data_IF_455338612928
#
_entry.id   IF_455338612928
#
_cell.length_a   1.000
_cell.length_b   1.000
_cell.length_c   1.000
_cell.angle_alpha   90.00
_cell.angle_beta   90.00
_cell.angle_gamma   90.00
#
_symmetry.space_group_name_H-M   'P 1'
#
loop_
_entity.id
_entity.type
_entity.pdbx_description
1 polymer ?
#
# COMPACT_ATOMS: atom_id res chain seq x y z
N UNK A 1 -19.68 -7.99 -1.24
CA UNK A 1 -18.82 -8.81 -2.29
C UNK A 1 -18.43 -7.83 -2.83
N UNK A 2 -16.70 -8.26 -2.78
CA UNK A 2 -15.91 -8.00 -3.60
C UNK A 2 -16.01 -8.21 -5.09
N UNK A 3 -15.56 -7.64 -6.06
CA UNK A 3 -15.59 -8.98 -7.19
C UNK A 3 -14.50 -9.24 -7.44
N UNK A 4 -14.57 -10.39 -7.84
CA UNK A 4 -12.88 -11.53 -7.66
C UNK A 4 -11.95 -10.22 -9.14
N UNK A 5 -10.97 -10.60 -8.11
CA UNK A 5 -9.72 -10.00 -8.85
C UNK A 5 -9.76 -8.40 -8.28
N UNK A 6 -10.22 -7.54 -7.00
CA UNK A 6 -9.81 -6.55 -7.18
C UNK A 6 -9.89 -6.07 -5.59
N UNK A 7 -9.27 -6.91 -4.90
CA UNK A 7 -9.00 -7.26 -3.79
C UNK A 7 -9.62 -7.57 -2.77
N UNK A 8 -9.69 -6.99 -1.45
CA UNK A 8 -10.26 -7.93 -0.13
C UNK A 8 -10.41 -6.94 0.56
N UNK A 9 -11.67 -7.10 1.27
CA UNK A 9 -12.27 -6.50 2.40
C UNK A 9 -11.21 -5.92 3.54
N UNK A 10 -11.44 -4.68 4.14
CA UNK A 10 -10.57 -4.18 5.49
C UNK A 10 -11.59 -5.18 6.23
N UNK A 11 -11.27 -5.00 7.68
CA UNK A 11 -11.17 -6.05 8.89
C UNK A 11 -12.04 -4.96 9.89
N UNK A 12 -13.21 -5.10 10.40
CA UNK A 12 -14.00 -4.64 11.40
C UNK A 12 -13.26 -3.92 12.23
N UNK A 13 -13.81 -2.48 12.81
CA UNK A 13 -13.56 -1.87 13.85
C UNK A 13 -13.88 -2.30 14.78
N UNK A 14 -13.73 -2.37 16.11
CA UNK A 14 -14.58 -2.26 17.66
C UNK A 14 -15.96 -1.94 17.78
N UNK A 15 -16.84 -2.26 18.59
CA UNK A 15 -18.16 -1.56 18.75
C UNK A 15 -18.42 -1.36 20.38
N UNK A 16 -17.52 -1.69 21.33
CA UNK A 16 -18.05 -1.33 22.35
C UNK A 16 -16.87 -0.47 23.18
N UNK A 17 -17.04 0.92 23.13
CA UNK A 17 -16.54 1.79 23.70
C UNK A 17 -14.52 1.99 23.66
N UNK A 18 -14.18 0.65 22.80
CA UNK A 18 -12.56 0.42 22.42
C UNK A 18 -12.34 0.98 21.51
N UNK A 19 -12.80 2.07 20.64
CA UNK A 19 -12.23 2.75 19.37
C UNK A 19 -10.95 2.25 18.65
N UNK A 20 -11.36 1.08 17.89
CA UNK A 20 -10.04 0.43 17.62
C UNK A 20 -9.83 -0.07 16.21
N UNK A 21 -9.22 0.80 15.36
CA UNK A 21 -9.81 0.20 14.08
C UNK A 21 -9.56 -0.90 13.31
N UNK A 22 -10.27 -1.67 12.48
CA UNK A 22 -9.71 -3.10 11.85
C UNK A 22 -8.25 -2.22 10.56
N UNK A 23 -7.69 -3.45 10.35
CA UNK A 23 -6.71 -3.27 9.12
C UNK A 23 -7.47 -3.16 8.15
N UNK A 24 -6.83 -2.66 7.24
CA UNK A 24 -7.38 -2.34 5.51
C UNK A 24 -7.09 -3.90 5.20
N UNK A 25 -8.04 -4.37 3.65
CA UNK A 25 -7.70 -4.94 3.07
C UNK A 25 -6.69 -4.59 2.30
N UNK A 26 -5.65 -5.61 1.68
CA UNK A 26 -5.11 -5.89 0.79
C UNK A 26 -5.33 -6.70 -0.55
N UNK A 27 -4.88 -6.86 -1.73
CA UNK A 27 -5.01 -7.16 -2.70
C UNK A 27 -5.06 -8.97 -2.78
N UNK A 28 -4.41 -9.39 -1.91
CA UNK A 28 -4.34 -10.93 -1.66
C UNK A 28 -4.91 -11.37 -0.87
N UNK A 29 -5.20 -10.50 0.61
CA UNK A 29 -5.70 -11.23 1.92
C UNK A 29 -6.56 -10.51 2.44
N UNK A 30 -7.81 -10.27 3.23
CA UNK A 30 -8.37 -9.55 4.11
C UNK A 30 -8.02 -8.86 5.65
N UNK A 31 -7.87 -7.91 5.56
CA UNK A 31 -7.56 -7.23 6.75
C UNK A 31 -8.13 -7.62 7.84
N UNK A 32 -7.00 -7.77 8.47
CA UNK A 32 -7.63 -8.56 10.33
C UNK A 32 -8.85 -7.45 11.15
N UNK A 33 -10.02 -7.90 11.81
CA UNK A 33 -10.35 -7.06 13.21
C UNK A 33 -9.50 -6.18 14.02
N UNK A 34 -10.05 -5.24 14.42
CA UNK A 34 -9.73 -4.79 15.90
C UNK A 34 -9.91 -5.33 16.58
N UNK A 35 -9.07 -5.47 17.68
CA UNK A 35 -9.57 -6.16 18.92
C UNK A 35 -10.10 -6.16 19.92
N UNK A 36 -11.02 -6.35 20.50
CA UNK A 36 -12.02 -6.37 21.53
C UNK A 36 -11.26 -6.19 22.78
N UNK A 37 -10.47 -6.86 22.98
CA UNK A 37 -9.85 -7.25 24.77
C UNK A 37 -9.29 -5.92 25.27
N UNK A 38 -9.35 -5.54 26.54
CA UNK A 38 -8.62 -5.10 27.12
C UNK A 38 -7.18 -5.46 27.26
N UNK A 39 -6.45 -5.21 26.51
CA UNK A 39 -5.49 -6.27 26.37
C UNK A 39 -4.80 -5.85 27.43
N UNK A 40 -4.12 -6.24 28.57
CA UNK A 40 -2.49 -6.55 29.27
C UNK A 40 -1.71 -5.84 27.61
N UNK A 41 -0.35 -5.12 29.11
CA UNK A 41 0.26 -4.33 27.55
C UNK A 41 1.01 -5.48 27.07
N UNK A 42 1.23 -5.39 25.68
CA UNK A 42 1.72 -6.29 24.23
C UNK A 42 0.89 -6.81 23.24
N UNK A 43 -0.51 -6.34 23.44
CA UNK A 43 -0.90 -7.20 22.38
C UNK A 43 -1.92 -6.31 21.02
N UNK A 44 -1.39 -5.80 19.84
CA UNK A 44 -1.73 -5.20 18.65
C UNK A 44 -3.47 -5.41 18.78
N UNK A 45 -3.98 -4.03 19.49
CA UNK A 45 -5.24 -3.83 19.48
C UNK A 45 -6.13 -3.24 18.07
N UNK A 46 -5.24 -2.35 17.17
CA UNK A 46 -5.57 -2.47 15.95
C UNK A 46 -5.62 -3.65 15.13
N UNK A 47 -6.40 -3.88 13.80
CA UNK A 47 -6.49 -4.88 12.93
C UNK A 47 -4.89 -4.54 11.97
N UNK A 48 -4.78 -5.58 11.64
CA UNK A 48 -3.48 -5.75 10.52
C UNK A 48 -3.82 -5.78 9.47
N UNK A 49 -2.96 -4.93 8.50
CA UNK A 49 -3.64 -4.66 6.92
C UNK A 49 -3.36 -6.26 6.30
N UNK A 50 -4.31 -6.49 5.73
CA UNK A 50 -4.14 -7.63 4.61
C UNK A 50 -3.09 -7.73 3.48
N UNK A 51 -2.81 -8.59 3.28
CA UNK A 51 -1.58 -9.13 2.80
C UNK A 51 -1.93 -8.03 1.05
N UNK A 52 -0.81 -7.61 0.55
CA UNK A 52 -0.92 -7.75 -1.19
C UNK A 52 -0.53 -8.92 -1.59
N UNK A 53 -0.81 -8.45 -3.04
CA UNK A 53 -0.25 -9.93 -4.03
C UNK A 53 1.02 -9.51 -4.29
N UNK A 54 2.03 -10.87 -4.55
CA UNK A 54 2.80 -10.76 -5.22
C UNK A 54 3.14 -11.20 -6.66
N UNK A 55 3.45 -10.34 -7.73
CA UNK A 55 3.84 -10.59 -9.04
C UNK A 55 5.26 -10.12 -9.38
N UNK A 56 5.05 -10.82 -10.12
CA UNK A 56 7.20 -10.61 -11.04
C UNK A 56 6.94 -10.34 -12.49
N UNK A 57 6.11 -9.52 -13.06
CA UNK A 57 6.11 -8.96 -13.99
C UNK A 57 6.98 -7.83 -14.50
N UNK A 58 7.82 -7.12 -13.38
CA UNK A 58 9.09 -6.42 -13.47
C UNK A 58 9.87 -7.75 -13.10
N UNK A 59 9.78 -8.51 -13.36
CA UNK A 59 11.32 -9.60 -13.16
C UNK A 59 11.55 -9.98 -12.08
N UNK A 60 11.11 -9.38 -11.04
CA UNK A 60 11.26 -9.75 -9.32
C UNK A 60 10.17 -9.96 -8.70
N UNK A 61 9.84 -10.75 -8.04
CA UNK A 61 8.58 -10.78 -7.39
C UNK A 61 8.22 -9.74 -6.03
N UNK A 62 7.70 -8.99 -6.74
CA UNK A 62 7.26 -8.18 -5.71
C UNK A 62 5.32 -8.06 -4.96
N UNK A 63 5.61 -7.42 -4.21
CA UNK A 63 4.15 -6.86 -3.59
C UNK A 63 3.57 -5.95 -3.96
N UNK A 64 2.31 -5.70 -4.20
CA UNK A 64 1.56 -4.65 -4.34
C UNK A 64 0.40 -4.46 -3.91
N UNK A 65 -0.03 -3.54 -3.51
CA UNK A 65 -1.56 -2.96 -2.89
C UNK A 65 -1.80 -4.06 -1.61
N UNK A 66 -0.77 -3.73 -0.94
CA UNK A 66 -0.82 -3.98 0.64
C UNK A 66 -1.99 -3.20 1.55
N UNK A 67 -2.91 -3.64 2.52
CA UNK A 67 -3.38 -3.31 3.29
C UNK A 67 -2.63 -2.55 4.30
N UNK A 68 -3.12 -1.01 5.09
CA UNK A 68 -2.48 -0.59 5.98
C UNK A 68 -3.13 -0.72 7.35
N UNK A 69 -2.74 -0.77 8.23
CA UNK A 69 -2.47 -1.12 10.06
C UNK A 69 -3.74 -0.51 10.22
N UNK A 70 -4.67 -0.77 10.99
CA UNK A 70 -5.54 0.11 11.38
C UNK A 70 -5.35 0.69 13.24
N UNK A 71 -5.81 2.16 13.26
CA UNK A 71 -5.12 3.19 13.81
C UNK A 71 -5.61 2.33 15.48
N UNK A 72 -5.34 2.75 16.95
CA UNK A 72 -5.63 2.47 18.15
C UNK A 72 -5.74 3.80 19.09
N UNK A 73 -6.51 3.59 19.93
CA UNK A 73 -7.06 4.42 21.01
C UNK A 73 -6.09 4.22 22.08
N UNK A 74 -5.31 3.32 22.50
CA UNK A 74 -4.18 2.86 24.06
C UNK A 74 -2.90 2.77 23.21
N UNK A 75 -2.29 3.31 24.00
CA UNK A 75 -0.88 2.83 24.18
C UNK A 75 -0.31 1.59 23.85
N UNK A 76 -0.86 1.20 22.66
CA UNK A 76 -0.72 -0.72 22.71
C UNK A 76 0.72 -0.76 20.82
N UNK A 77 0.88 -1.72 21.00
CA UNK A 77 1.83 -1.77 19.66
C UNK A 77 0.98 -1.49 18.66
N UNK A 78 2.15 -1.25 17.25
CA UNK A 78 1.31 -0.62 16.36
C UNK A 78 0.95 -1.75 15.69
N UNK A 79 -0.60 -1.56 14.80
CA UNK A 79 -1.59 -2.46 14.08
C UNK A 79 0.03 -2.44 12.62
N UNK A 80 0.62 -3.54 12.23
CA UNK A 80 1.23 -3.45 10.71
C UNK A 80 0.50 -3.20 9.41
N UNK A 81 0.79 -2.98 8.83
CA UNK A 81 0.82 -3.13 6.94
C UNK A 81 0.76 -4.19 6.95
N UNK A 82 0.29 -4.47 5.33
CA UNK A 82 0.10 -5.86 4.72
C UNK A 82 1.46 -6.12 4.44
N UNK A 83 2.13 -6.98 3.69
CA UNK A 83 3.46 -7.23 3.40
C UNK A 83 4.14 -6.87 2.83
N UNK A 84 4.97 -6.06 4.20
CA UNK A 84 5.32 -4.91 4.90
C UNK A 84 5.66 -4.00 3.77
N UNK A 85 4.81 -3.49 3.31
CA UNK A 85 4.16 -1.87 2.20
C UNK A 85 3.01 -1.31 2.35
N UNK A 86 1.99 -1.92 3.37
CA UNK A 86 1.39 -1.27 4.08
C UNK A 86 1.85 -0.59 5.11
N UNK A 87 1.63 1.17 5.12
CA UNK A 87 1.63 1.56 5.87
C UNK A 87 1.20 0.89 7.56
N UNK A 88 2.22 1.62 8.53
CA UNK A 88 1.70 1.16 10.42
C UNK A 88 0.37 1.52 10.45
N UNK A 89 -0.60 1.26 11.57
CA UNK A 89 -1.11 2.30 11.78
C UNK A 89 -0.32 2.97 13.57
N UNK A 90 -1.20 3.87 13.96
CA UNK A 90 -0.84 4.60 15.03
C UNK A 90 -0.58 3.54 16.23
N UNK A 91 0.59 3.51 16.96
CA UNK A 91 0.69 2.85 18.30
C UNK A 91 1.53 3.68 19.38
N UNK A 92 1.32 3.26 20.81
CA UNK A 92 2.17 3.99 21.84
C UNK A 92 3.26 4.72 21.56
N UNK A 93 3.96 5.01 20.52
CA UNK A 93 5.67 5.25 20.66
C UNK A 93 5.70 5.60 19.21
N UNK A 94 4.87 5.08 18.46
CA UNK A 94 5.09 5.39 16.66
C UNK A 94 4.08 6.64 16.74
N UNK A 95 3.91 6.80 15.40
CA UNK A 95 3.11 8.03 14.87
C UNK A 95 2.65 6.86 12.94
N UNK A 96 1.47 6.91 12.74
CA UNK A 96 1.16 6.40 11.61
C UNK A 96 1.56 6.45 10.23
N UNK A 97 2.48 5.21 9.56
CA UNK A 97 3.41 5.54 8.50
C UNK A 97 2.43 5.24 6.78
N UNK A 98 2.98 6.37 5.78
CA UNK A 98 2.83 6.27 4.73
C UNK A 98 2.99 5.04 4.42
N UNK A 99 1.72 4.02 3.25
CA UNK A 99 2.11 2.90 2.42
C UNK A 99 3.34 3.40 1.60
N UNK A 100 4.45 2.48 1.36
CA UNK A 100 5.22 2.06 0.43
C UNK A 100 4.97 2.95 -1.28
N UNK A 101 5.59 3.82 -1.72
CA UNK A 101 5.53 4.70 -2.63
C UNK A 101 5.61 3.42 -4.11
N UNK A 102 4.61 3.59 -5.04
CA UNK A 102 4.98 2.96 -6.20
C UNK A 102 4.86 1.55 -6.06
N UNK A 103 3.80 1.14 -5.03
CA UNK A 103 3.27 0.25 -4.61
C UNK A 103 1.62 -0.03 -4.97
N UNK A 104 0.67 0.75 -4.71
CA UNK A 104 -0.26 1.16 -4.82
C UNK A 104 -0.94 0.71 -3.26
N UNK A 105 0.07 0.84 -1.99
CA UNK A 105 -0.87 0.06 -0.61
C UNK A 105 -1.63 1.18 0.17
N UNK A 106 -1.96 0.95 1.32
CA UNK A 106 -2.38 1.64 2.10
C UNK A 106 -1.73 2.48 2.93
N UNK A 107 -2.42 3.22 3.64
CA UNK A 107 -1.53 4.43 4.82
C UNK A 107 -1.96 3.80 5.59
N UNK A 108 -1.25 3.76 7.01
CA UNK A 108 -1.39 3.54 8.60
C UNK A 108 -2.50 4.59 8.76
N UNK A 109 -3.43 3.73 9.56
CA UNK A 109 -4.71 4.60 10.62
C UNK A 109 -4.10 5.56 11.35
N UNK A 110 -4.71 6.59 11.88
CA UNK A 110 -4.55 7.15 12.77
C UNK A 110 -4.81 6.63 14.33
N UNK A 111 -4.56 7.44 15.65
CA UNK A 111 -4.84 7.09 16.70
C UNK A 111 -5.27 7.86 17.65
N UNK A 112 -5.10 7.27 19.12
CA UNK A 112 -5.34 8.69 19.99
C UNK A 112 -4.44 8.34 21.06
N UNK A 113 -3.58 9.19 21.63
CA UNK A 113 -2.77 8.71 22.86
C UNK A 113 -3.05 8.49 24.04
N UNK A 114 -4.51 9.39 24.62
CA UNK A 114 -5.65 9.15 25.71
C UNK A 114 -6.45 8.67 25.29
N UNK A 115 -7.00 7.77 26.30
CA UNK A 115 -7.82 6.77 26.12
C UNK A 115 -8.92 7.58 26.06
N UNK A 116 -9.14 8.87 25.53
CA UNK A 116 -10.16 9.79 26.16
C UNK A 116 -10.89 10.31 25.23
N UNK A 117 -9.92 9.43 23.70
CA UNK A 117 -10.04 10.52 22.16
C UNK A 117 -9.59 12.16 21.85
N UNK A 118 -9.08 12.67 23.13
CA UNK A 118 -9.22 14.00 23.15
C UNK A 118 -7.63 14.44 22.24
N UNK A 119 -6.62 13.40 22.05
CA UNK A 119 -5.73 13.65 21.60
C UNK A 119 -6.03 13.17 19.74
N UNK A 120 -6.26 13.48 18.93
CA UNK A 120 -6.53 12.35 17.89
C UNK A 120 -5.18 12.68 17.07
N UNK A 121 -4.28 11.47 16.73
CA UNK A 121 -3.58 11.50 16.18
C UNK A 121 -3.35 11.20 14.37
N UNK A 122 -3.19 11.73 13.67
CA UNK A 122 -3.03 12.05 12.23
C UNK A 122 -2.80 10.60 11.96
N UNK A 123 -3.89 9.94 10.35
CA UNK A 123 -3.60 8.75 9.65
C UNK A 123 -2.11 8.80 8.80
N UNK A 124 -2.24 8.22 8.01
CA UNK A 124 -0.58 8.70 7.06
C UNK A 124 -1.34 8.22 5.65
N UNK A 125 -0.82 8.83 4.49
CA UNK A 125 -1.01 8.61 3.36
C UNK A 125 -1.12 7.40 2.76
N UNK A 126 -1.80 6.82 2.11
CA UNK A 126 -1.46 5.83 0.89
C UNK A 126 -0.20 5.50 0.11
N UNK A 127 0.84 4.86 -0.29
CA UNK A 127 1.78 4.54 -1.03
C UNK A 127 0.88 5.18 -2.66
N UNK A 128 1.85 5.36 -3.15
CA UNK A 128 1.23 6.11 -4.74
C UNK A 128 1.20 4.76 -5.83
N UNK A 129 0.68 4.67 -6.76
CA UNK A 129 0.18 3.72 -7.75
C UNK A 129 1.41 3.35 -8.66
N UNK A 130 1.32 2.46 -9.30
CA UNK A 130 2.24 1.92 -10.77
C UNK A 130 1.54 1.71 -11.57
N UNK A 131 2.05 1.84 -12.60
CA UNK A 131 1.87 0.67 -14.07
C UNK A 131 3.11 0.10 -14.68
N UNK A 132 2.96 -0.81 -14.74
CA UNK A 132 3.61 -1.75 -15.18
C UNK A 132 3.65 -2.82 -16.64
N UNK A 133 4.34 -2.37 -17.78
CA UNK A 133 3.89 -2.72 -19.39
C UNK A 133 5.11 -3.62 -19.10
N UNK A 134 5.17 -4.84 -19.61
CA UNK A 134 6.26 -6.12 -20.43
C UNK A 134 5.91 -6.68 -21.67
N UNK A 135 6.61 -6.49 -22.31
CA UNK A 135 6.60 -6.96 -23.45
C UNK A 135 8.01 -6.72 -24.49
N UNK A 136 7.79 -7.20 -25.64
CA UNK A 136 8.97 -7.76 -26.49
C UNK A 136 9.88 -6.57 -27.01
N UNK A 137 9.26 -5.29 -27.15
CA UNK A 137 9.15 -4.27 -27.61
C UNK A 137 10.59 -3.51 -26.93
N UNK A 138 11.88 -3.18 -27.28
CA UNK A 138 13.08 -3.05 -26.48
C UNK A 138 13.10 -1.15 -26.19
N UNK A 139 12.22 -0.68 -26.95
CA UNK A 139 12.37 0.80 -26.69
C UNK A 139 10.67 1.27 -26.94
N UNK A 140 9.93 2.24 -25.96
CA UNK A 140 8.84 2.65 -26.07
C UNK A 140 8.79 4.13 -26.12
N UNK A 141 7.55 4.81 -26.95
CA UNK A 141 7.83 6.55 -26.82
C UNK A 141 6.31 7.21 -26.24
N UNK A 142 7.18 7.67 -24.93
CA UNK A 142 6.13 8.24 -23.95
C UNK A 142 6.50 9.70 -24.21
N UNK A 143 4.61 10.26 -23.74
CA UNK A 143 4.73 11.40 -23.69
C UNK A 143 5.20 12.61 -22.18
N UNK A 144 5.20 13.63 -22.57
CA UNK A 144 6.11 14.14 -21.58
C UNK A 144 5.89 14.43 -20.61
N UNK A 145 4.93 14.39 -19.71
CA UNK A 145 4.31 14.26 -18.63
C UNK A 145 4.56 13.01 -17.75
N UNK A 146 5.39 11.81 -18.77
CA UNK A 146 5.66 10.58 -18.16
C UNK A 146 6.82 10.21 -16.95
N UNK A 147 6.68 9.62 -15.91
CA UNK A 147 8.10 9.27 -15.61
C UNK A 147 8.48 7.63 -15.15
N UNK A 148 8.94 7.15 -16.46
CA UNK A 148 9.21 5.50 -16.96
C UNK A 148 11.12 5.34 -16.02
N UNK A 149 11.11 3.97 -15.88
CA UNK A 149 12.12 3.46 -15.20
C UNK A 149 12.97 4.09 -14.52
N UNK A 150 12.61 5.43 -13.97
CA UNK A 150 13.29 6.41 -12.82
C UNK A 150 13.36 7.78 -13.64
N UNK A 151 13.49 7.97 -15.44
CA UNK A 151 13.84 8.53 -15.99
C UNK A 151 12.49 9.94 -16.07
N UNK A 152 11.96 11.35 -16.25
CA UNK A 152 11.38 12.16 -15.90
C UNK A 152 11.76 12.60 -17.43
N UNK A 153 10.30 12.81 -18.31
CA UNK A 153 10.11 13.29 -19.65
C UNK A 153 9.65 12.35 -20.74
N UNK A 154 9.19 13.27 -21.83
CA UNK A 154 8.72 12.31 -22.96
C UNK A 154 9.63 11.78 -24.05
N UNK A 155 9.44 10.95 -25.47
CA UNK A 155 10.48 10.18 -25.92
C UNK A 155 10.95 8.67 -25.83
N UNK A 156 11.85 8.62 -26.61
CA UNK A 156 12.22 7.63 -26.60
C UNK A 156 12.80 6.91 -25.07
N UNK A 157 12.21 5.76 -24.65
CA UNK A 157 12.73 5.26 -23.31
C UNK A 157 13.33 3.79 -23.86
N UNK A 158 14.13 3.02 -23.23
CA UNK A 158 14.61 1.42 -23.18
C UNK A 158 13.91 1.01 -22.60
N UNK A 159 13.43 -0.12 -22.75
CA UNK A 159 12.67 -1.02 -21.29
C UNK A 159 14.23 -1.63 -20.44
N UNK A 160 13.64 -1.92 -19.29
CA UNK A 160 14.81 -2.42 -18.20
C UNK A 160 15.21 -4.10 -18.56
N UNK A 161 15.68 -5.11 -18.74
CA UNK A 161 16.00 -6.02 -18.40
C UNK A 161 16.29 -6.87 -17.58
N UNK A 162 16.29 -6.48 -16.86
CA UNK A 162 16.95 -6.86 -14.95
C UNK A 162 15.81 -7.74 -14.64
N UNK A 163 16.49 -9.04 -15.04
CA UNK A 163 15.60 -10.37 -14.36
C UNK A 163 14.67 -10.71 -15.43
N UNK A 164 15.19 -10.16 -16.68
CA UNK A 164 13.75 -10.92 -17.92
C UNK A 164 14.17 -12.09 -18.54
N UNK A 165 13.23 -12.73 -18.75
CA UNK A 165 13.82 -13.55 -20.11
C UNK A 165 14.62 -13.23 -21.57
N UNK A 166 15.09 -13.76 -22.24
CA UNK A 166 15.75 -12.42 -22.81
C UNK A 166 14.33 -12.37 -24.05
N UNK A 167 15.04 -10.86 -24.59
CA UNK A 167 13.65 -10.72 -25.85
C UNK A 167 12.53 -10.00 -24.91
N UNK A 168 12.66 -9.90 -23.61
CA UNK A 168 11.13 -9.14 -22.92
C UNK A 168 12.10 -7.89 -22.15
N UNK A 169 11.55 -7.19 -22.11
CA UNK A 169 11.96 -5.79 -21.48
C UNK A 169 10.11 -5.12 -20.31
N UNK A 170 10.93 -4.32 -19.25
CA UNK A 170 9.66 -3.62 -18.74
C UNK A 170 9.76 -2.06 -18.55
N UNK A 171 8.53 -1.70 -17.97
CA UNK A 171 8.35 -0.09 -17.99
C UNK A 171 7.35 -0.29 -16.96
N UNK A 172 8.43 0.55 -15.87
CA UNK A 172 7.79 1.16 -14.77
C UNK A 172 7.02 2.63 -14.91
N UNK A 173 5.63 2.90 -14.83
CA UNK A 173 5.44 4.37 -14.68
C UNK A 173 5.26 4.44 -13.55
N UNK A 174 5.11 5.39 -12.93
CA UNK A 174 5.32 5.90 -11.14
C UNK A 174 4.93 7.13 -11.04
N UNK A 175 4.88 7.82 -12.27
CA UNK A 175 4.27 9.40 -12.12
C UNK A 175 3.89 10.25 -13.40
N UNK A 176 2.72 10.29 -13.59
CA UNK A 176 2.29 11.05 -14.84
C UNK A 176 1.76 12.60 -14.15
N UNK A 177 1.89 13.63 -15.39
CA UNK A 177 1.75 15.34 -14.85
C UNK A 177 0.28 16.00 -15.20
N UNK A 178 -0.66 15.24 -16.52
CA UNK A 178 -1.69 15.47 -16.88
C UNK A 178 -2.70 14.18 -16.97
N UNK A 179 -4.04 14.46 -17.44
CA UNK A 179 -4.88 13.61 -17.18
C UNK A 179 -4.44 12.56 -18.77
N UNK A 180 -4.01 13.09 -19.01
CA UNK A 180 -4.01 12.10 -20.62
C UNK A 180 -2.69 11.95 -21.13
N UNK A 181 -2.04 10.86 -20.61
CA UNK A 181 -0.76 10.80 -20.80
C UNK A 181 -0.76 9.26 -22.13
N UNK A 182 0.02 9.50 -23.26
CA UNK A 182 0.11 8.30 -24.25
C UNK A 182 1.74 7.45 -23.80
N UNK A 183 1.59 6.33 -24.54
CA UNK A 183 2.40 5.24 -25.31
C UNK A 183 2.55 5.00 -26.56
N UNK A 184 3.52 4.98 -27.12
CA UNK A 184 3.49 4.25 -28.77
C UNK A 184 4.71 3.58 -28.54
N UNK A 185 3.60 2.37 -28.91
CA UNK A 185 4.41 0.58 -28.88
C UNK A 185 5.34 0.42 -30.61
#
# INVERSE_FOLDING_TARGET
LAAPGQGNRGGRGTQLGQAQAGGGGGAGAIGTPGNNSWSTAGDPTGGQGGAGVQNNIAGLNSFYAGGGGGGQRFPTPAAVGGSSIGGTGQGASTVATAGAANTGSGGGGGGSLTGTGSNPLASAAGGSGIIILRCSTSSLVFSSGVTVNGTTGGGTISGDTTNMPSGEYFYKITATSTAVETVTF
#
